data_IF_483022969779
#
_entry.id   IF_483022969779
#
_cell.length_a   1.000
_cell.length_b   1.000
_cell.length_c   1.000
_cell.angle_alpha   90.00
_cell.angle_beta   90.00
_cell.angle_gamma   90.00
#
_symmetry.space_group_name_H-M   'P 1'
#
loop_
_entity.id
_entity.type
_entity.pdbx_description
1 polymer ?
#
# COMPACT_ATOMS: atom_id res chain seq x y z
N UNK A 1 5.96 4.55 19.90
CA UNK A 1 5.53 4.54 21.36
C UNK A 1 4.64 4.03 21.43
N UNK A 2 4.06 2.81 22.17
CA UNK A 2 3.09 2.50 22.19
C UNK A 2 1.65 3.49 22.76
N UNK A 3 0.57 3.16 21.98
CA UNK A 3 -0.49 4.25 22.05
C UNK A 3 -1.08 3.92 23.20
N UNK A 4 -1.29 5.22 23.91
CA UNK A 4 -1.60 4.59 25.52
C UNK A 4 -2.87 3.79 25.73
N UNK A 5 -2.94 2.92 27.11
CA UNK A 5 -4.19 2.24 27.42
C UNK A 5 -5.38 2.41 27.34
N UNK A 6 -5.42 3.70 27.65
CA UNK A 6 -7.37 4.39 27.43
C UNK A 6 -7.18 4.56 26.30
N UNK A 7 -6.59 5.40 24.95
CA UNK A 7 -6.82 4.86 23.40
C UNK A 7 -6.52 3.45 22.86
N UNK A 8 -5.83 2.51 23.11
CA UNK A 8 -6.05 1.61 22.99
C UNK A 8 -7.83 1.07 23.54
N UNK A 9 -8.13 1.07 24.34
CA UNK A 9 -9.24 0.52 25.04
C UNK A 9 -10.54 0.97 24.49
N UNK A 10 -10.16 2.43 24.16
CA UNK A 10 -11.45 3.04 23.17
C UNK A 10 -11.79 2.62 21.89
N UNK A 11 -10.59 2.41 21.37
CA UNK A 11 -10.21 1.84 19.40
C UNK A 11 -10.83 0.37 19.86
N UNK A 12 -10.55 -0.64 20.75
CA UNK A 12 -11.14 -1.87 20.90
C UNK A 12 -12.56 -2.03 21.16
N UNK A 13 -13.14 -1.09 21.45
CA UNK A 13 -14.77 -0.72 21.83
C UNK A 13 -15.22 -0.05 20.68
N UNK A 14 -14.88 0.73 19.74
CA UNK A 14 -15.18 1.56 18.66
C UNK A 14 -14.74 0.69 16.90
N UNK A 15 -14.10 0.54 16.99
CA UNK A 15 -13.62 -0.10 15.81
C UNK A 15 -14.17 -1.07 15.93
N UNK A 16 -14.66 -2.26 16.48
CA UNK A 16 -15.95 -3.23 15.76
C UNK A 16 -17.12 -2.61 15.51
N UNK A 17 -17.44 -1.38 15.73
CA UNK A 17 -18.49 -0.72 15.34
C UNK A 17 -18.48 0.09 14.09
N UNK A 18 -17.63 -0.33 13.24
CA UNK A 18 -17.13 0.63 11.85
C UNK A 18 -16.48 1.79 12.08
N UNK A 19 -15.57 1.81 11.64
CA UNK A 19 -15.08 3.31 11.71
C UNK A 19 -14.82 4.46 10.51
N UNK A 20 -15.68 5.71 10.78
CA UNK A 20 -16.12 6.20 9.80
C UNK A 20 -15.06 6.54 8.28
N UNK A 21 -15.22 6.60 7.74
CA UNK A 21 -14.85 6.93 6.28
C UNK A 21 -13.66 7.93 6.22
N UNK A 22 -14.00 9.33 6.80
CA UNK A 22 -13.59 10.22 6.68
C UNK A 22 -11.97 10.33 7.52
N UNK A 23 -12.45 9.14 8.65
CA UNK A 23 -11.14 9.65 9.87
C UNK A 23 -10.53 7.76 9.93
N UNK A 24 -10.64 6.89 8.76
CA UNK A 24 -10.14 5.65 8.63
C UNK A 24 -8.46 6.26 8.52
N UNK A 25 -8.01 6.67 7.46
CA UNK A 25 -6.59 6.70 7.19
C UNK A 25 -5.78 7.14 8.37
N UNK A 26 -6.36 7.82 8.87
CA UNK A 26 -5.49 8.18 10.16
C UNK A 26 -5.59 7.20 11.68
N UNK A 27 -6.97 6.58 11.66
CA UNK A 27 -7.19 5.80 12.64
C UNK A 27 -6.34 4.35 12.15
N UNK A 28 -5.94 4.20 11.29
CA UNK A 28 -5.30 2.48 10.74
C UNK A 28 -3.64 3.18 10.64
N UNK A 29 -3.04 4.54 10.23
CA UNK A 29 -1.49 4.59 10.53
C UNK A 29 -1.74 4.94 12.35
N UNK A 30 -2.32 5.25 13.15
CA UNK A 30 -2.11 5.04 14.48
C UNK A 30 -2.02 3.84 15.13
N UNK A 31 -3.38 2.88 14.45
CA UNK A 31 -3.25 1.55 15.34
C UNK A 31 -2.04 0.51 14.67
N UNK A 32 -1.63 1.09 13.48
CA UNK A 32 -0.60 0.05 12.49
C UNK A 32 0.84 0.35 13.52
N UNK A 33 1.32 1.51 13.77
CA UNK A 33 2.44 1.76 14.01
C UNK A 33 3.18 3.11 13.02
N UNK A 34 2.12 2.77 11.98
CA UNK A 34 2.82 3.79 10.55
C UNK A 34 2.84 5.31 10.66
N UNK A 35 2.25 5.49 11.49
CA UNK A 35 2.38 7.32 11.71
C UNK A 35 3.52 7.27 12.57
N UNK A 36 4.02 5.95 13.24
CA UNK A 36 5.35 6.67 13.99
C UNK A 36 6.54 6.19 13.32
N UNK A 37 6.43 5.27 12.30
CA UNK A 37 7.47 4.91 11.23
C UNK A 37 7.69 6.16 10.83
N UNK A 38 6.49 7.00 10.17
CA UNK A 38 6.50 8.14 9.53
C UNK A 38 7.46 9.33 10.30
N UNK A 39 7.34 9.60 11.57
CA UNK A 39 7.60 10.49 12.50
C UNK A 39 9.22 10.59 13.18
N UNK A 40 9.90 9.04 13.05
CA UNK A 40 10.97 8.32 12.79
C UNK A 40 11.71 8.53 11.91
N UNK A 41 11.27 8.53 10.60
CA UNK A 41 12.05 8.42 9.58
C UNK A 41 11.69 9.50 8.62
N UNK A 42 12.14 10.84 8.69
CA UNK A 42 11.63 11.77 7.82
C UNK A 42 12.24 11.88 6.25
N UNK A 43 11.67 11.75 5.70
CA UNK A 43 11.92 11.93 3.98
C UNK A 43 12.08 10.60 3.87
N UNK A 44 12.34 9.25 4.63
CA UNK A 44 12.85 7.98 3.99
C UNK A 44 11.93 7.17 2.74
N UNK A 45 10.87 7.99 2.93
CA UNK A 45 9.84 7.15 1.78
C UNK A 45 10.47 8.30 0.11
N UNK A 46 10.31 9.36 0.36
CA UNK A 46 10.79 9.87 -0.70
C UNK A 46 12.59 9.81 -0.99
N UNK A 47 13.11 9.33 -0.62
CA UNK A 47 14.77 9.21 -0.69
C UNK A 47 14.45 7.28 -1.41
N UNK A 48 13.37 6.51 -1.37
CA UNK A 48 12.82 5.33 -1.41
C UNK A 48 12.67 5.74 -2.81
N UNK A 49 11.82 6.43 -2.78
CA UNK A 49 10.75 6.69 -3.88
C UNK A 49 11.60 6.97 -5.22
N UNK A 50 12.82 7.96 -5.41
CA UNK A 50 13.58 8.49 -6.18
C UNK A 50 14.70 7.30 -6.61
N UNK A 51 14.62 6.60 -5.82
CA UNK A 51 15.77 5.18 -6.09
C UNK A 51 15.54 4.03 -6.99
N UNK A 52 13.73 4.00 -6.24
CA UNK A 52 12.92 2.86 -7.24
C UNK A 52 12.25 3.74 -8.98
N UNK A 53 12.54 4.84 -8.67
CA UNK A 53 12.22 5.81 -10.40
C UNK A 53 13.81 5.31 -11.29
N UNK A 54 15.00 4.92 -10.33
CA UNK A 54 16.07 4.70 -11.35
C UNK A 54 15.81 3.38 -12.55
N UNK A 55 16.10 3.54 -13.84
CA UNK A 55 16.34 2.09 -14.57
C UNK A 55 16.69 1.01 -13.63
N UNK A 56 16.47 -0.01 -13.85
CA UNK A 56 17.12 -1.21 -13.55
C UNK A 56 17.18 -1.17 -11.75
N UNK A 57 16.31 -0.57 -11.18
CA UNK A 57 16.62 -0.45 -9.52
C UNK A 57 15.69 -1.90 -8.59
N UNK A 58 14.94 -1.85 -9.41
CA UNK A 58 13.88 -3.50 -9.51
C UNK A 58 14.37 -4.44 -10.82
N UNK A 59 14.00 -5.57 -10.68
CA UNK A 59 14.15 -6.92 -11.79
C UNK A 59 12.99 -6.09 -12.66
N UNK A 60 13.73 -6.32 -14.33
CA UNK A 60 12.49 -5.94 -14.76
C UNK A 60 11.48 -6.80 -15.15
N UNK A 61 11.35 -8.02 -14.98
CA UNK A 61 10.04 -9.16 -14.77
C UNK A 61 8.89 -8.57 -13.63
N UNK A 62 9.87 -8.00 -12.10
CA UNK A 62 9.11 -7.10 -11.10
C UNK A 62 8.12 -5.93 -11.75
N UNK A 63 9.13 -5.16 -12.78
CA UNK A 63 8.16 -4.16 -12.90
C UNK A 63 7.40 -3.97 -13.67
N UNK A 64 7.60 -4.97 -14.99
CA UNK A 64 6.29 -5.93 -15.95
C UNK A 64 5.42 -5.98 -15.42
N UNK A 65 5.27 -6.91 -13.93
CA UNK A 65 4.43 -7.53 -13.19
C UNK A 65 3.44 -6.12 -12.36
N UNK A 66 3.95 -5.11 -12.15
CA UNK A 66 3.79 -4.35 -11.61
C UNK A 66 2.57 -3.52 -12.52
N UNK A 67 3.31 -2.92 -13.82
CA UNK A 67 2.91 -2.01 -14.90
C UNK A 67 1.45 -2.47 -15.24
N UNK A 68 1.36 -4.10 -15.42
CA UNK A 68 0.49 -4.70 -15.84
C UNK A 68 -1.03 -4.54 -14.88
N UNK A 69 -0.46 -4.78 -13.75
CA UNK A 69 -1.59 -4.90 -12.57
C UNK A 69 -2.50 -2.88 -11.99
N UNK A 70 -1.23 -2.18 -13.00
CA UNK A 70 -2.17 -0.95 -12.70
C UNK A 70 -3.34 -0.33 -13.02
N UNK A 71 -3.79 -0.93 -14.17
CA UNK A 71 -5.21 -0.46 -15.10
C UNK A 71 -6.02 -1.27 -14.62
N UNK A 72 -6.10 -2.36 -13.84
CA UNK A 72 -7.12 -3.30 -13.45
C UNK A 72 -7.11 -2.75 -12.25
N UNK A 73 -6.41 -2.61 -11.43
CA UNK A 73 -6.83 -2.16 -9.90
C UNK A 73 -7.77 -0.84 -9.69
N UNK A 74 -8.75 -1.34 -9.20
CA UNK A 74 -10.35 -0.41 -8.95
C UNK A 74 -10.41 0.57 -10.12
N UNK A 75 -10.74 0.16 -11.67
CA UNK A 75 -11.14 1.28 -12.60
C UNK A 75 -11.94 2.00 -12.66
N UNK A 76 -13.01 1.82 -11.89
CA UNK A 76 -14.32 3.18 -11.40
C UNK A 76 -14.11 3.74 -10.82
N UNK A 77 -12.70 3.80 -10.02
CA UNK A 77 -12.49 5.02 -8.81
C UNK A 77 -12.34 5.72 -9.30
N UNK A 78 -12.58 7.53 -8.40
CA UNK A 78 -12.11 8.56 -9.14
C UNK A 78 -11.02 8.83 -9.07
N UNK A 79 -10.37 8.12 -8.07
CA UNK A 79 -8.64 8.41 -8.37
C UNK A 79 -7.82 7.53 -9.44
N UNK A 80 -8.37 6.53 -9.90
CA UNK A 80 -8.08 6.08 -10.84
C UNK A 80 -8.34 6.36 -12.62
N UNK A 81 -9.29 7.08 -12.38
CA UNK A 81 -9.81 7.59 -13.76
C UNK A 81 -9.07 8.77 -14.13
N UNK A 82 -8.89 8.16 -15.92
CA UNK A 82 -7.84 9.41 -16.02
C UNK A 82 -8.54 11.01 -15.98
N UNK A 83 -7.95 12.17 -15.60
CA UNK A 83 -8.89 13.41 -16.05
C UNK A 83 -9.02 13.23 -17.68
N UNK A 84 -10.21 13.69 -17.99
CA UNK A 84 -10.47 13.97 -19.61
C UNK A 84 -9.65 15.03 -19.86
N UNK A 85 -8.33 15.05 -20.53
CA UNK A 85 -7.93 16.19 -21.07
C UNK A 85 -8.38 17.72 -20.92
N UNK A 86 -8.19 18.93 -19.79
CA UNK A 86 -8.61 20.08 -21.03
C UNK A 86 -8.00 20.18 -22.20
N UNK A 87 -8.76 21.16 -22.93
CA UNK A 87 -8.58 21.46 -24.24
C UNK A 87 -7.77 21.08 -25.08
N UNK A 88 -8.10 20.39 -26.34
CA UNK A 88 -7.76 19.99 -27.42
C UNK A 88 -6.41 19.35 -27.50
N UNK A 89 -5.78 18.25 -28.00
CA UNK A 89 -4.78 17.42 -27.98
C UNK A 89 -3.80 17.28 -27.19
N UNK A 90 -3.92 17.28 -26.10
CA UNK A 90 -2.67 17.00 -25.12
C UNK A 90 -3.07 15.00 -24.98
N UNK A 91 -2.37 14.53 -25.08
CA UNK A 91 -2.41 12.85 -24.49
C UNK A 91 -2.54 12.74 -23.15
N UNK A 92 -3.99 12.15 -22.97
CA UNK A 92 -4.45 12.34 -21.18
C UNK A 92 -3.33 11.49 -20.84
N UNK A 93 -3.13 12.24 -19.67
CA UNK A 93 -1.70 11.97 -18.73
C UNK A 93 -2.51 10.48 -18.14
N UNK A 94 -1.29 9.41 -17.97
CA UNK A 94 -1.82 8.48 -16.83
C UNK A 94 -2.58 9.02 -15.33
N UNK A 95 -4.12 8.44 -14.38
CA UNK A 95 -4.14 8.99 -13.73
C UNK A 95 -3.32 9.09 -12.46
N UNK A 96 -3.64 10.23 -11.92
CA UNK A 96 -2.92 10.69 -9.99
C UNK A 96 -2.59 9.26 -9.69
N UNK A 97 -3.78 8.06 -9.31
CA UNK A 97 -3.82 7.14 -8.84
C UNK A 97 -3.04 6.16 -9.35
N UNK A 98 -3.42 6.01 -10.67
CA UNK A 98 -2.22 5.13 -11.00
C UNK A 98 -0.72 5.46 -10.89
N UNK A 99 0.15 6.85 -11.25
CA UNK A 99 0.84 7.36 -10.79
C UNK A 99 0.88 6.77 -9.06
N UNK A 100 0.48 7.10 -8.52
CA UNK A 100 0.57 7.19 -6.90
C UNK A 100 1.22 5.42 -6.58
N UNK A 101 0.18 4.53 -7.28
CA UNK A 101 0.22 3.03 -7.47
C UNK A 101 1.80 2.36 -7.46
N UNK A 102 1.80 2.89 -9.06
CA UNK A 102 3.06 2.21 -9.65
C UNK A 102 4.48 2.73 -8.56
N UNK A 103 4.39 4.04 -7.72
CA UNK A 103 5.29 4.46 -7.45
C UNK A 103 5.57 3.94 -5.82
N UNK A 104 4.12 3.88 -5.31
CA UNK A 104 4.47 3.15 -4.22
C UNK A 104 4.46 1.48 -4.22
N UNK A 105 4.23 0.90 -4.93
CA UNK A 105 5.04 -0.73 -5.09
C UNK A 105 6.14 -0.82 -5.61
N UNK A 106 6.83 -0.07 -6.51
CA UNK A 106 8.20 0.00 -7.14
C UNK A 106 9.05 0.14 -6.22
N UNK A 107 8.34 1.57 -5.27
CA UNK A 107 9.32 1.61 -3.62
C UNK A 107 9.22 0.34 -2.64
N UNK A 108 8.01 -0.25 -2.51
CA UNK A 108 8.05 -1.32 -1.83
C UNK A 108 8.76 -2.82 -2.08
N UNK A 109 8.96 -2.71 -3.90
CA UNK A 109 9.50 -4.11 -4.02
C UNK A 109 11.00 -4.19 -4.47
N UNK A 110 11.69 -2.38 -4.00
CA UNK A 110 13.11 -1.61 -3.76
C UNK A 110 13.68 -2.33 -1.92
N UNK A 111 12.32 -2.29 -0.88
CA UNK A 111 12.53 -2.46 -0.05
C UNK A 111 12.76 -3.82 0.41
N UNK A 112 11.75 -4.57 -0.24
CA UNK A 112 11.37 -6.11 0.58
C UNK A 112 12.12 -6.66 -0.91
N UNK A 113 13.19 -6.66 -0.67
CA UNK A 113 13.75 -7.74 -1.94
C UNK A 113 13.49 -9.18 -2.12
N UNK A 114 12.95 -9.68 -1.14
CA UNK A 114 12.77 -11.21 -0.89
C UNK A 114 11.20 -11.39 -1.37
N UNK A 115 10.14 -10.28 -0.98
CA UNK A 115 8.68 -10.69 -1.68
C UNK A 115 8.89 -9.69 -2.74
N UNK A 116 9.46 -8.78 -3.03
CA UNK A 116 9.09 -8.19 -3.80
C UNK A 116 8.08 -7.15 -4.31
N UNK A 117 7.69 -7.95 -5.47
CA UNK A 117 5.88 -7.57 -5.20
C UNK A 117 4.99 -9.40 -5.94
N UNK A 118 3.99 -9.14 -5.22
CA UNK A 118 3.38 -10.38 -5.71
C UNK A 118 1.61 -9.77 -6.35
N UNK A 119 1.21 -10.59 -7.54
CA UNK A 119 -0.03 -10.38 -7.81
C UNK A 119 -1.02 -10.13 -6.28
N UNK A 120 -1.69 -9.38 -6.79
CA UNK A 120 -2.64 -9.21 -5.72
C UNK A 120 -2.64 -7.96 -4.68
N UNK A 121 -1.35 -7.50 -4.35
CA UNK A 121 -0.43 -5.91 -3.49
C UNK A 121 -1.07 -5.37 -4.04
N UNK A 122 -1.42 -5.20 -5.59
CA UNK A 122 -2.05 -3.66 -6.45
C UNK A 122 -3.31 -3.62 -5.52
N UNK A 123 -4.37 -4.39 -4.70
CA UNK A 123 -5.38 -4.22 -4.63
C UNK A 123 -5.65 -3.77 -3.06
N UNK A 124 -4.34 -4.28 -2.40
CA UNK A 124 -3.96 -3.53 -1.05
C UNK A 124 -3.58 -2.47 -0.95
N UNK A 125 -2.10 -2.33 -1.78
CA UNK A 125 -1.80 -0.69 -1.81
C UNK A 125 -3.13 0.38 -2.58
N UNK A 126 -3.94 -0.25 -3.38
CA UNK A 126 -4.81 0.83 -3.99
C UNK A 126 -5.43 0.76 -3.09
N UNK A 127 -6.19 0.44 -1.96
CA UNK A 127 -7.32 0.49 -1.17
C UNK A 127 -6.67 1.49 0.10
N UNK A 128 -5.63 0.88 0.49
CA UNK A 128 -4.57 1.85 1.11
C UNK A 128 -5.19 3.23 0.68
N UNK A 129 -4.51 3.74 -0.74
CA UNK A 129 -4.27 5.02 -1.39
C UNK A 129 -5.57 5.62 -1.51
N UNK A 130 -6.57 4.87 -1.20
CA UNK A 130 -8.09 5.67 -1.35
C UNK A 130 -8.43 6.70 -0.10
N UNK A 131 -7.48 6.07 1.17
CA UNK A 131 -7.42 6.60 2.34
C UNK A 131 -6.66 7.27 2.95
N UNK A 132 -5.49 7.41 2.26
CA UNK A 132 -4.13 7.89 2.83
C UNK A 132 -3.58 8.45 1.66
N UNK A 133 -2.74 9.57 2.19
CA UNK A 133 -1.57 10.14 1.35
C UNK A 133 -0.40 8.71 0.78
N UNK A 134 0.19 9.14 -0.10
CA UNK A 134 1.24 8.28 -0.66
C UNK A 134 2.34 7.68 0.06
N UNK A 135 2.69 8.13 0.75
CA UNK A 135 3.50 7.83 2.09
C UNK A 135 3.19 6.91 2.94
N UNK A 136 1.92 7.53 3.48
CA UNK A 136 1.26 7.02 4.85
C UNK A 136 0.56 5.85 4.99
N UNK A 137 0.47 5.37 3.04
CA UNK A 137 -0.28 4.51 2.76
C UNK A 137 0.97 3.21 2.47
N UNK A 138 2.09 3.51 1.74
CA UNK A 138 3.48 2.81 1.79
C UNK A 138 3.93 2.84 3.04
N UNK A 139 4.07 3.30 4.67
CA UNK A 139 4.25 2.64 5.79
C UNK A 139 2.90 1.63 5.62
N UNK A 140 1.84 2.45 6.08
CA UNK A 140 0.57 0.81 6.01
C UNK A 140 0.87 -0.41 5.49
N UNK A 141 1.18 -0.05 4.21
CA UNK A 141 1.91 -1.22 3.21
C UNK A 141 2.74 -2.13 4.19
N UNK A 142 3.91 -1.28 4.59
CA UNK A 142 5.11 -1.96 5.43
C UNK A 142 4.36 -2.51 6.61
N UNK A 143 4.24 -2.01 7.38
CA UNK A 143 3.34 -1.92 8.53
C UNK A 143 2.46 -4.07 8.17
N UNK A 144 1.67 -3.78 7.47
CA UNK A 144 0.95 -4.96 6.85
C UNK A 144 1.62 -6.26 6.92
N UNK A 145 2.22 -5.44 5.72
CA UNK A 145 4.07 -7.04 5.41
C UNK A 145 4.33 -7.60 6.54
N UNK A 146 5.00 -6.90 7.35
CA UNK A 146 6.37 -7.46 8.20
C UNK A 146 5.17 -7.26 9.78
N UNK A 147 4.71 -6.38 10.21
CA UNK A 147 4.26 -6.69 11.42
C UNK A 147 3.21 -7.63 11.99
N UNK A 148 2.17 -7.24 10.90
CA UNK A 148 0.71 -8.53 10.80
C UNK A 148 1.52 -9.65 10.15
N UNK A 149 2.51 -9.82 9.14
CA UNK A 149 2.98 -10.59 8.90
C UNK A 149 2.25 -11.54 7.59
N UNK A 150 1.56 -10.36 7.12
CA UNK A 150 0.97 -10.42 5.65
C UNK A 150 2.21 -11.24 4.52
N UNK A 151 3.39 -10.56 4.74
CA UNK A 151 4.54 -11.00 3.53
C UNK A 151 4.51 -12.55 3.45
N UNK A 152 4.13 -13.36 4.70
CA UNK A 152 4.16 -15.26 4.74
C UNK A 152 2.80 -15.86 3.65
N UNK A 153 1.85 -14.65 3.26
CA UNK A 153 0.70 -15.08 2.35
C UNK A 153 1.13 -15.11 0.79
N UNK A 154 2.67 -14.35 1.02
CA UNK A 154 3.04 -13.76 -0.58
C UNK A 154 4.74 -14.82 -0.73
N UNK A 155 5.08 -15.40 0.30
CA UNK A 155 6.34 -15.71 0.53
C UNK A 155 6.15 -17.40 -0.26
N UNK A 156 7.37 -17.80 -1.12
CA UNK A 156 7.04 -18.98 -1.56
C UNK A 156 7.52 -20.65 -0.94
N UNK A 157 5.79 -21.02 -1.53
CA UNK A 157 5.79 -21.86 -0.52
C UNK A 157 4.22 -21.44 0.29
N UNK A 158 3.48 -20.95 -0.06
CA UNK A 158 2.56 -19.71 0.60
C UNK A 158 2.41 -20.37 2.08
N UNK A 159 2.66 -20.79 2.65
CA UNK A 159 2.86 -20.98 4.20
C UNK A 159 1.66 -21.09 4.77
N UNK A 160 1.67 -19.55 5.40
CA UNK A 160 0.59 -19.22 6.03
C UNK A 160 -0.97 -19.34 5.04
N UNK A 161 -0.79 -19.10 3.89
CA UNK A 161 -2.58 -19.87 3.08
C UNK A 161 -2.85 -21.00 3.24
N UNK A 162 -1.72 -22.28 3.60
CA UNK A 162 -1.72 -23.57 3.71
C UNK A 162 -2.34 -23.92 4.90
N UNK A 163 -1.71 -22.97 6.35
CA UNK A 163 -2.02 -23.10 7.01
C UNK A 163 -3.50 -22.75 7.18
N UNK A 164 -4.28 -21.49 7.02
CA UNK A 164 -5.30 -20.82 7.16
C UNK A 164 -6.09 -22.17 6.34
N UNK A 165 -6.03 -22.59 4.79
CA UNK A 165 -6.92 -23.40 4.48
C UNK A 165 -7.23 -24.58 5.62
N UNK A 166 -5.74 -25.24 6.36
CA UNK A 166 -6.31 -26.29 7.07
C UNK A 166 -7.31 -26.21 8.21
N UNK A 167 -7.40 -24.41 8.78
CA UNK A 167 -7.89 -24.13 9.87
C UNK A 167 -9.29 -24.12 9.77
N UNK A 168 -9.64 -24.19 8.26
CA UNK A 168 -10.78 -23.95 7.58
C UNK A 168 -11.81 -25.85 6.64
N UNK A 169 -11.19 -26.47 7.53
CA UNK A 169 -11.57 -28.15 7.37
C UNK A 169 -11.62 -28.21 8.91
#
# INVERSE_FOLDING_TARGET
QKLPAATRRLLAKRVPKGVPDAVRGAVWCGLSGAQELMEDRPGAYAALKRRAAVEGSIPEVVASQIDNDLNRTYPDHFLWREEQAGAEGQPGGKSVGVQMLRSLLRTYALLDTEVRYCQAMNFIAGALLMYCREEAAFWLLVQLMYHVNLRALFKEGLPLLQASLQQLR
#
